data_IF_740615052727
#
_entry.id   IF_740615052727
#
_cell.length_a   1.000
_cell.length_b   1.000
_cell.length_c   1.000
_cell.angle_alpha   90.00
_cell.angle_beta   90.00
_cell.angle_gamma   90.00
#
_symmetry.space_group_name_H-M   'P 1'
#
loop_
_entity.id
_entity.type
_entity.pdbx_description
1 polymer ?
#
# COMPACT_ATOMS: atom_id res chain seq x y z
N UNK A 1 -3.22 -3.38 -26.45
CA UNK A 1 -2.25 -4.08 -25.44
C UNK A 1 -2.61 -3.72 -23.60
N UNK A 2 -2.97 -3.48 -22.64
CA UNK A 2 -3.53 -3.33 -21.80
C UNK A 2 -2.11 -3.25 -20.69
N UNK A 3 -1.36 -3.16 -20.12
CA UNK A 3 -0.64 -3.46 -18.89
C UNK A 3 0.33 -2.63 -18.36
N UNK A 4 0.06 -2.09 -16.95
CA UNK A 4 0.96 -1.67 -16.04
C UNK A 4 1.79 -2.22 -15.05
N UNK A 5 3.20 -1.78 -14.68
CA UNK A 5 4.15 -2.11 -14.20
C UNK A 5 4.48 -0.72 -12.91
N UNK A 6 4.14 -1.72 -11.59
CA UNK A 6 4.53 -0.79 -10.58
C UNK A 6 5.72 -1.42 -9.45
N UNK A 7 6.33 -0.62 -8.97
CA UNK A 7 7.53 -0.64 -8.04
C UNK A 7 7.17 0.29 -6.95
N UNK A 8 6.53 -0.59 -5.63
CA UNK A 8 6.48 0.70 -4.67
C UNK A 8 6.33 0.16 -2.76
N UNK A 9 6.46 0.54 -2.37
CA UNK A 9 6.27 0.17 -0.84
C UNK A 9 4.49 0.05 -0.40
N UNK A 10 3.86 -1.07 0.06
CA UNK A 10 2.81 -1.09 0.32
C UNK A 10 2.49 -0.08 1.69
N UNK A 11 1.56 0.90 1.55
CA UNK A 11 1.69 2.21 2.32
C UNK A 11 0.52 1.65 3.36
N UNK A 12 -0.05 0.82 3.18
CA UNK A 12 -1.65 0.44 4.22
C UNK A 12 -1.44 -0.65 4.66
N UNK A 13 -1.94 -1.03 5.77
CA UNK A 13 -2.30 -2.78 6.27
C UNK A 13 -3.38 -2.90 5.88
N UNK A 14 -3.13 -4.37 5.13
CA UNK A 14 -4.13 -5.16 4.50
C UNK A 14 -4.46 -6.44 4.98
N UNK A 15 -5.71 -7.06 4.37
CA UNK A 15 -6.32 -8.37 5.57
C UNK A 15 -6.99 -9.16 3.80
N UNK A 16 -6.56 -10.26 3.88
CA UNK A 16 -7.33 -11.46 2.76
C UNK A 16 -8.96 -11.34 3.21
N UNK A 17 -9.80 -10.66 2.38
CA UNK A 17 -11.32 -10.83 2.41
C UNK A 17 -11.72 -11.78 1.12
N UNK A 18 -13.26 -12.21 1.61
CA UNK A 18 -13.93 -12.79 1.05
C UNK A 18 -14.99 -11.84 -0.02
N UNK A 19 -15.31 -11.87 -1.24
CA UNK A 19 -16.41 -11.56 -2.18
C UNK A 19 -17.93 -11.73 -1.79
N UNK A 20 -18.78 -11.37 -1.78
CA UNK A 20 -20.07 -12.16 -2.12
C UNK A 20 -19.99 -13.06 -2.84
N UNK A 21 -19.34 -13.12 -4.18
CA UNK A 21 -18.87 -14.62 -4.93
C UNK A 21 -18.08 -15.83 -4.17
N UNK A 22 -17.65 -15.99 -3.23
CA UNK A 22 -16.75 -16.47 -2.79
C UNK A 22 -15.57 -16.76 -3.26
N UNK A 23 -15.17 -15.38 -3.71
CA UNK A 23 -13.85 -15.01 -4.28
C UNK A 23 -12.53 -14.26 -3.31
N UNK A 24 -11.17 -14.66 -3.04
CA UNK A 24 -10.50 -13.96 -2.53
C UNK A 24 -10.15 -12.73 -2.95
N UNK A 25 -9.63 -11.69 -2.33
CA UNK A 25 -9.22 -10.40 -2.66
C UNK A 25 -9.03 -9.39 -1.45
N UNK A 26 -8.19 -8.64 -2.06
CA UNK A 26 -7.50 -7.49 -0.83
C UNK A 26 -7.19 -6.12 -2.11
N UNK A 27 -6.88 -5.16 -0.97
CA UNK A 27 -6.91 -4.32 -1.43
C UNK A 27 -5.66 -3.05 -0.74
N UNK A 28 -4.94 -3.15 -1.56
CA UNK A 28 -3.50 -2.33 -0.49
C UNK A 28 -3.19 -0.91 -1.86
N UNK A 29 -2.60 -0.30 -1.26
CA UNK A 29 -1.70 0.91 -1.88
C UNK A 29 -0.48 0.90 -1.74
N UNK A 30 0.01 1.62 -3.01
CA UNK A 30 1.63 1.43 -2.94
C UNK A 30 2.16 3.05 -3.19
N UNK A 31 2.77 3.25 -2.56
CA UNK A 31 3.90 4.45 -2.26
C UNK A 31 4.96 3.95 -3.33
N UNK A 32 5.06 5.11 -4.47
CA UNK A 32 5.95 5.18 -5.43
C UNK A 32 6.13 6.37 -5.36
N UNK A 33 8.07 6.64 -4.97
CA UNK A 33 8.44 7.54 -5.00
C UNK A 33 8.96 8.55 -6.48
N UNK A 34 8.45 9.31 -6.66
CA UNK A 34 8.94 10.62 -7.87
C UNK A 34 10.06 10.36 -8.45
N UNK A 35 11.17 10.23 -9.86
CA UNK A 35 12.23 10.67 -9.38
C UNK A 35 12.48 12.06 -9.31
N UNK A 36 11.77 13.07 -9.51
CA UNK A 36 12.07 14.24 -9.64
C UNK A 36 11.42 14.64 -7.94
N UNK A 37 11.99 16.29 -7.52
CA UNK A 37 11.20 16.66 -6.60
C UNK A 37 10.26 17.68 -7.23
N UNK A 38 9.41 18.49 -6.16
CA UNK A 38 8.59 19.52 -6.33
C UNK A 38 9.51 20.63 -6.87
N UNK A 39 8.71 21.92 -6.79
CA UNK A 39 9.15 23.08 -7.49
C UNK A 39 9.82 23.66 -6.09
N UNK A 40 9.73 23.31 -5.11
CA UNK A 40 10.24 23.49 -3.65
C UNK A 40 11.10 23.06 -3.33
N UNK A 41 11.49 21.82 -3.88
CA UNK A 41 12.52 20.63 -3.75
C UNK A 41 11.88 19.14 -3.00
N UNK A 42 10.69 19.46 -2.49
CA UNK A 42 10.45 18.45 -1.51
C UNK A 42 10.01 17.07 -2.56
N UNK A 43 10.49 15.78 -1.60
CA UNK A 43 10.41 14.77 -2.57
C UNK A 43 8.52 14.44 -2.61
N UNK A 44 7.82 14.23 -3.89
CA UNK A 44 6.85 13.43 -4.44
C UNK A 44 6.58 12.27 -4.15
N UNK A 45 5.43 11.25 -3.52
CA UNK A 45 5.34 10.37 -3.67
C UNK A 45 3.74 9.77 -3.99
N UNK A 46 3.20 9.10 -4.98
CA UNK A 46 1.91 9.03 -5.37
C UNK A 46 1.73 7.46 -5.01
N UNK A 47 0.37 7.54 -4.61
CA UNK A 47 -0.11 6.47 -3.57
C UNK A 47 -1.49 5.68 -4.69
N UNK A 48 -1.04 4.89 -5.10
CA UNK A 48 -1.63 4.28 -6.30
C UNK A 48 -2.65 2.86 -5.89
N UNK A 49 -3.69 2.84 -5.51
CA UNK A 49 -4.55 1.54 -4.76
C UNK A 49 -4.56 0.63 -6.37
N UNK A 50 -4.49 -0.64 -5.70
CA UNK A 50 -4.95 -1.73 -6.42
C UNK A 50 -5.45 -3.43 -6.03
N UNK A 51 -6.01 -3.72 -6.72
CA UNK A 51 -6.90 -4.77 -6.22
C UNK A 51 -6.36 -6.51 -6.41
N UNK A 52 -5.53 -7.20 -5.53
CA UNK A 52 -5.19 -8.54 -6.11
C UNK A 52 -6.33 -9.53 -5.58
N UNK A 53 -6.64 -10.14 -6.47
CA UNK A 53 -7.19 -11.48 -6.16
C UNK A 53 -7.07 -12.83 -6.09
N UNK A 54 -7.88 -13.72 -5.57
CA UNK A 54 -7.50 -15.06 -5.65
C UNK A 54 -6.28 -15.30 -5.40
N UNK A 55 -5.21 -15.83 -5.91
CA UNK A 55 -3.99 -16.66 -5.23
C UNK A 55 -2.76 -15.35 -5.22
N UNK A 56 -3.09 -14.43 -5.77
CA UNK A 56 -2.88 -13.08 -6.06
C UNK A 56 -2.57 -12.22 -4.88
N UNK A 57 -4.10 -12.76 -4.12
CA UNK A 57 -4.27 -11.81 -2.89
C UNK A 57 -3.83 -12.95 -1.50
N UNK A 58 -4.09 -14.13 -2.31
CA UNK A 58 -3.39 -15.12 -0.98
C UNK A 58 -2.04 -14.90 -0.43
N UNK A 59 -0.86 -14.92 -1.61
CA UNK A 59 0.50 -14.68 -2.13
C UNK A 59 0.66 -13.31 -0.95
N UNK A 60 0.17 -11.98 -1.28
CA UNK A 60 0.64 -10.79 -0.54
C UNK A 60 -0.19 -11.40 0.98
N UNK A 61 -1.09 -11.77 1.27
CA UNK A 61 -1.22 -12.21 2.86
C UNK A 61 -0.56 -12.85 3.29
N UNK A 62 0.08 -13.65 2.91
CA UNK A 62 1.23 -14.79 3.52
C UNK A 62 2.84 -14.04 3.21
N UNK A 63 2.81 -13.57 2.27
CA UNK A 63 4.61 -13.28 2.42
C UNK A 63 4.89 -11.25 2.28
N UNK A 64 3.85 -10.57 1.81
CA UNK A 64 3.81 -9.18 2.77
C UNK A 64 3.07 -8.57 3.53
N UNK A 65 3.59 -7.26 3.88
CA UNK A 65 2.95 -6.38 5.40
C UNK A 65 3.04 -5.14 4.78
N UNK A 66 2.35 -4.04 5.88
CA UNK A 66 2.72 -2.58 5.25
C UNK A 66 4.30 -2.28 5.68
N UNK A 67 4.72 -1.38 4.74
CA UNK A 67 5.70 -0.96 4.26
C UNK A 67 7.01 -1.88 3.54
N UNK A 68 6.75 -3.11 2.80
CA UNK A 68 7.27 -4.05 2.32
C UNK A 68 6.92 -3.50 0.72
N UNK A 69 8.45 -3.66 0.24
CA UNK A 69 8.60 -3.58 -1.26
C UNK A 69 8.09 -4.66 -2.13
N UNK A 70 7.13 -4.56 -3.52
CA UNK A 70 7.15 -5.17 -3.97
C UNK A 70 6.78 -4.29 -5.78
N UNK A 71 6.68 -5.48 -6.25
CA UNK A 71 6.68 -5.23 -8.12
C UNK A 71 5.26 -5.76 -8.31
N UNK A 72 4.45 -5.01 -9.07
CA UNK A 72 2.75 -5.27 -9.05
C UNK A 72 2.98 -5.10 -11.25
N UNK A 73 2.64 -6.41 -11.38
CA UNK A 73 1.63 -6.36 -12.62
C UNK A 73 0.57 -6.21 -13.33
N UNK A 74 -0.32 -5.40 -14.13
CA UNK A 74 -1.52 -5.06 -13.50
C UNK A 74 -2.18 -4.84 -14.81
N UNK A 75 -3.20 -4.74 -14.75
CA UNK A 75 -4.82 -3.93 -16.08
C UNK A 75 -5.26 -2.97 -15.15
N UNK A 76 -5.42 -1.72 -16.13
CA UNK A 76 -6.40 -0.58 -15.95
C UNK A 76 -7.59 -1.01 -16.37
N UNK A 77 -8.75 -0.62 -15.27
CA UNK A 77 -10.31 -0.31 -15.59
C UNK A 77 -10.60 0.49 -15.41
N UNK A 78 -11.08 1.83 -16.50
CA UNK A 78 -12.17 2.74 -15.86
C UNK A 78 -13.64 2.60 -15.90
N UNK A 79 -14.20 2.94 -14.83
CA UNK A 79 -15.52 2.28 -14.53
C UNK A 79 -16.05 3.72 -14.23
N UNK A 80 -17.10 4.49 -15.03
CA UNK A 80 -17.92 5.59 -14.84
C UNK A 80 -19.32 5.18 -14.03
N UNK A 81 -19.32 5.96 -12.88
CA UNK A 81 -20.98 5.70 -12.74
C UNK A 81 -21.63 6.74 -12.06
N UNK A 82 -22.73 6.95 -11.96
CA UNK A 82 -23.88 8.36 -10.99
C UNK A 82 -23.88 7.72 -9.83
N UNK A 83 -23.01 8.83 -9.25
CA UNK A 83 -22.93 8.99 -7.97
C UNK A 83 -24.02 10.08 -7.43
N UNK A 84 -24.67 10.33 -6.72
CA UNK A 84 -25.35 11.77 -6.40
C UNK A 84 -25.45 12.35 -7.77
N UNK A 85 -26.20 12.38 -8.24
CA UNK A 85 -26.30 12.84 -9.74
C UNK A 85 -25.30 13.29 -10.24
N UNK A 86 -24.22 13.16 -9.90
CA UNK A 86 -22.73 13.45 -10.79
C UNK A 86 -21.85 12.35 -11.62
N UNK A 87 -21.29 12.52 -12.65
CA UNK A 87 -20.77 11.27 -12.96
C UNK A 87 -19.36 11.16 -12.32
N UNK A 88 -18.88 10.12 -11.95
CA UNK A 88 -17.60 9.91 -10.89
C UNK A 88 -16.76 8.71 -11.63
N UNK A 89 -15.47 9.07 -12.30
CA UNK A 89 -14.50 7.90 -12.82
C UNK A 89 -13.77 7.56 -11.91
N UNK A 90 -13.98 5.94 -11.82
CA UNK A 90 -13.28 4.96 -11.18
C UNK A 90 -11.69 4.79 -11.93
N UNK A 91 -10.85 4.74 -11.34
CA UNK A 91 -9.63 3.82 -12.14
C UNK A 91 -9.32 3.04 -11.22
N UNK A 92 -9.55 1.50 -11.50
CA UNK A 92 -8.96 0.52 -10.72
C UNK A 92 -7.80 -0.11 -10.84
N UNK A 93 -7.04 -0.36 -10.83
CA UNK A 93 -5.93 -1.17 -11.11
C UNK A 93 -5.89 -3.23 -10.78
N UNK A 94 -6.38 -3.86 -11.56
CA UNK A 94 -6.24 -5.09 -11.07
C UNK A 94 -5.21 -5.65 -11.26
N UNK A 95 -4.24 -6.55 -10.05
CA UNK A 95 -2.54 -7.03 -10.44
C UNK A 95 -3.51 -8.66 -10.49
N UNK A 96 -2.51 -8.70 -12.13
CA UNK A 96 -2.09 -9.91 -12.61
C UNK A 96 -1.30 -10.87 -12.04
N UNK A 97 -0.05 -10.16 -11.63
CA UNK A 97 1.46 -10.81 -10.86
C UNK A 97 1.59 -9.85 -9.95
N UNK A 98 2.51 -10.30 -9.12
CA UNK A 98 2.85 -10.12 -8.04
C UNK A 98 4.16 -10.32 -7.22
N UNK A 99 5.34 -9.51 -6.97
CA UNK A 99 6.59 -10.65 -6.60
C UNK A 99 6.91 -9.45 -5.29
N UNK A 100 7.02 -9.90 -4.29
CA UNK A 100 7.83 -9.45 -3.30
C UNK A 100 9.57 -9.06 -3.63
N UNK A 101 9.98 -7.91 -3.19
CA UNK A 101 11.33 -7.43 -4.16
C UNK A 101 11.91 -7.66 -2.50
N UNK A 102 11.81 -8.02 -1.14
CA UNK A 102 12.64 -8.01 -0.13
C UNK A 102 12.61 -9.58 0.50
N UNK A 103 14.32 -9.49 1.21
CA UNK A 103 14.36 -10.80 1.64
C UNK A 103 13.72 -10.62 3.10
N UNK A 104 13.17 -11.81 3.64
CA UNK A 104 12.85 -12.08 4.82
C UNK A 104 13.89 -11.54 6.13
N UNK A 105 15.37 -11.39 5.92
CA UNK A 105 15.92 -10.71 6.52
C UNK A 105 15.66 -9.43 6.37
N UNK A 106 15.37 -8.88 5.30
CA UNK A 106 15.14 -7.25 5.62
C UNK A 106 13.86 -6.89 6.26
N UNK A 107 12.94 -8.01 5.81
CA UNK A 107 11.55 -7.58 6.46
C UNK A 107 11.91 -7.70 7.86
N UNK A 108 12.20 -8.39 8.68
CA UNK A 108 12.48 -8.72 9.83
C UNK A 108 13.44 -7.14 10.68
N UNK A 109 14.52 -7.11 9.95
CA UNK A 109 15.19 -5.89 10.37
C UNK A 109 14.36 -4.73 10.09
N UNK A 110 13.40 -4.37 9.29
CA UNK A 110 12.64 -3.51 8.97
C UNK A 110 11.40 -3.30 10.04
N UNK A 111 10.98 -4.54 10.21
CA UNK A 111 10.49 -4.57 11.73
C UNK A 111 10.91 -4.04 13.12
N UNK A 112 11.95 -4.97 13.19
CA UNK A 112 13.14 -4.10 14.40
C UNK A 112 12.84 -2.92 14.44
N UNK A 113 13.24 -2.26 13.77
CA UNK A 113 13.61 -0.50 13.35
C UNK A 113 12.60 -0.04 13.57
N UNK A 114 11.32 -0.60 12.79
CA UNK A 114 9.87 0.41 13.19
C UNK A 114 9.33 0.05 14.81
N UNK A 115 9.67 -0.97 15.48
CA UNK A 115 9.09 -1.16 16.81
C UNK A 115 10.03 -0.23 18.04
N UNK A 116 11.59 0.01 17.09
CA UNK A 116 12.46 0.89 18.27
C UNK A 116 11.92 2.17 18.38
N UNK A 117 11.77 2.60 16.85
CA UNK A 117 10.76 3.70 16.78
C UNK A 117 9.50 3.97 17.38
N UNK A 118 8.87 3.02 17.56
CA UNK A 118 7.34 3.58 18.37
C UNK A 118 7.99 3.42 19.83
N UNK A 119 8.93 3.32 20.44
CA UNK A 119 9.26 3.10 22.18
C UNK A 119 10.29 4.33 22.07
N UNK A 120 10.78 4.59 21.24
CA UNK A 120 11.38 5.93 21.65
C UNK A 120 10.19 7.34 21.70
N UNK A 121 9.30 6.85 20.38
CA UNK A 121 8.28 7.82 20.67
C UNK A 121 7.26 7.87 21.74
N UNK A 122 6.98 6.62 22.19
CA UNK A 122 6.34 6.54 23.33
C UNK A 122 7.08 7.28 25.01
N UNK A 123 8.44 6.88 25.01
CA UNK A 123 9.02 7.61 25.72
C UNK A 123 8.99 8.93 26.04
N UNK A 124 9.36 9.41 24.96
CA UNK A 124 9.22 10.86 24.29
C UNK A 124 7.99 11.99 24.65
N UNK A 125 6.68 10.87 24.71
CA UNK A 125 5.49 11.30 24.87
C UNK A 125 5.04 11.27 26.31
N UNK A 126 5.60 10.77 26.81
CA UNK A 126 5.61 9.93 28.75
C UNK A 126 6.65 11.78 29.23
N UNK A 127 7.75 12.28 28.96
CA UNK A 127 8.35 13.14 29.24
C UNK A 127 7.36 14.67 29.05
N UNK A 128 6.18 14.41 28.50
CA UNK A 128 5.64 16.07 28.23
C UNK A 128 4.27 15.63 29.53
N UNK A 129 4.98 15.94 30.91
CA UNK A 129 3.49 16.30 31.07
C UNK A 129 2.78 17.58 31.03
N UNK A 130 1.61 17.31 30.89
CA UNK A 130 0.90 18.27 30.33
C UNK A 130 0.82 19.00 31.57
N UNK A 131 1.35 20.44 31.61
CA UNK A 131 1.31 21.83 32.38
C UNK A 131 -0.29 21.56 33.22
N UNK A 132 -0.95 21.06 33.44
CA UNK A 132 -2.20 21.75 33.70
C UNK A 132 -2.41 22.78 33.99
N UNK A 133 -3.37 23.73 32.94
CA UNK A 133 -3.59 25.32 33.29
C UNK A 133 -4.63 25.36 33.90
#
# INVERSE_FOLDING_TARGET
MNKVFLAGRIANDFKLMTSANNNYYTYITLAIRRKYKSNEGNEITDFIPFVAWNKTAEILNKYAMKGVKIFVEATINILEDIVDNQKKTHIILNATNVEVLETKKQMELNKNKNEKKRIVLDENYKGIKVSDT
#
